data_IF_938708797350
#
_entry.id   IF_938708797350
#
_cell.length_a   1.000
_cell.length_b   1.000
_cell.length_c   1.000
_cell.angle_alpha   90.00
_cell.angle_beta   90.00
_cell.angle_gamma   90.00
#
_symmetry.space_group_name_H-M   'P 1'
#
loop_
_entity.id
_entity.type
_entity.pdbx_description
1 polymer ?
#
# COMPACT_ATOMS: atom_id res chain seq x y z
N UNK A 1 2.32 -14.45 20.52
CA UNK A 1 1.60 -14.54 19.37
C UNK A 1 2.16 -13.86 18.23
N UNK A 2 2.24 -14.30 16.74
CA UNK A 2 2.50 -13.63 15.86
C UNK A 2 1.62 -12.65 15.32
N UNK A 3 2.19 -11.43 14.81
CA UNK A 3 1.40 -10.58 14.12
C UNK A 3 1.77 -10.27 12.66
N UNK A 4 0.98 -10.30 11.68
CA UNK A 4 1.47 -9.73 10.59
C UNK A 4 0.31 -8.66 9.99
N UNK A 5 0.95 -7.21 9.30
CA UNK A 5 0.24 -6.23 9.20
C UNK A 5 0.47 -6.14 7.66
N UNK A 6 -1.19 -6.47 6.83
CA UNK A 6 -1.36 -6.22 5.66
C UNK A 6 -1.45 -4.85 5.12
N UNK A 7 -0.63 -4.06 4.39
CA UNK A 7 -1.03 -2.70 3.86
C UNK A 7 -1.72 -3.21 2.40
N UNK A 8 -3.36 -3.04 2.55
CA UNK A 8 -3.63 -2.98 0.95
C UNK A 8 -3.26 -1.27 0.54
N UNK A 9 -2.64 -1.36 -0.63
CA UNK A 9 -2.07 -0.16 -1.72
C UNK A 9 -2.19 -0.19 -3.14
N UNK A 10 -3.14 -1.27 -3.89
CA UNK A 10 -3.57 -1.48 -4.65
C UNK A 10 -4.09 -0.64 -5.43
N UNK A 11 -5.65 -0.26 -5.07
CA UNK A 11 -6.21 0.64 -5.70
C UNK A 11 -6.01 1.81 -6.49
N UNK A 12 -6.70 1.93 -7.77
CA UNK A 12 -6.36 2.73 -8.71
C UNK A 12 -6.63 4.34 -8.38
N UNK A 13 -7.83 3.99 -7.72
CA UNK A 13 -8.26 5.63 -6.53
C UNK A 13 -9.16 6.48 -7.69
N UNK A 14 -10.05 5.76 -9.11
CA UNK A 14 -10.46 6.84 -9.55
C UNK A 14 -11.62 7.95 -9.73
N UNK A 15 -11.80 7.94 -8.45
CA UNK A 15 -12.30 9.20 -7.77
C UNK A 15 -11.49 10.43 -7.08
N UNK A 16 -10.56 10.52 -6.98
CA UNK A 16 -9.53 11.00 -6.49
C UNK A 16 -8.76 11.74 -7.72
N UNK A 17 -9.07 13.22 -7.92
CA UNK A 17 -9.00 14.42 -9.31
C UNK A 17 -7.48 15.12 -8.93
N UNK A 18 -6.74 14.40 -8.21
CA UNK A 18 -5.35 15.26 -8.78
C UNK A 18 -4.69 14.76 -9.59
N UNK A 19 -3.56 15.35 -9.76
CA UNK A 19 -2.87 15.78 -10.76
C UNK A 19 -1.79 14.26 -11.21
N UNK A 20 -1.63 13.59 -9.67
CA UNK A 20 -0.64 12.51 -9.32
C UNK A 20 -2.28 11.41 -9.24
N UNK A 21 -1.32 9.84 -9.35
CA UNK A 21 -2.37 8.41 -8.42
C UNK A 21 -2.48 9.03 -6.97
N UNK A 22 -3.68 8.99 -6.27
CA UNK A 22 -4.21 9.06 -4.72
C UNK A 22 -2.74 8.58 -3.94
N UNK A 23 -2.22 7.44 -3.79
CA UNK A 23 -1.12 7.29 -3.12
C UNK A 23 0.11 7.89 -3.35
N UNK A 24 0.31 8.48 -4.55
CA UNK A 24 1.85 9.39 -4.46
C UNK A 24 1.25 10.80 -4.52
N UNK A 25 0.14 11.14 -4.21
CA UNK A 25 -0.11 12.68 -3.87
C UNK A 25 0.42 12.62 -2.66
N UNK A 26 0.90 14.43 -2.86
CA UNK A 26 1.91 14.58 -1.21
C UNK A 26 0.90 14.63 -0.33
N UNK A 27 0.85 15.05 0.81
CA UNK A 27 0.45 15.06 1.83
C UNK A 27 1.39 15.67 2.76
N UNK A 28 1.17 17.25 3.71
CA UNK A 28 2.27 17.05 4.92
C UNK A 28 4.13 17.01 4.54
N UNK A 29 4.55 16.74 3.21
CA UNK A 29 5.24 16.61 2.21
C UNK A 29 6.29 15.21 2.30
N UNK A 30 5.27 14.49 2.30
CA UNK A 30 5.61 12.88 1.81
C UNK A 30 4.19 12.30 1.12
N UNK A 31 4.40 11.13 0.16
CA UNK A 31 3.10 10.18 -0.16
C UNK A 31 2.60 9.69 0.79
N UNK A 32 0.96 10.25 0.44
CA UNK A 32 0.17 9.32 0.82
C UNK A 32 0.51 7.55 1.74
N UNK A 33 1.16 6.90 0.69
CA UNK A 33 1.42 5.61 1.21
C UNK A 33 2.41 5.55 2.27
N UNK A 34 3.43 6.78 2.23
CA UNK A 34 4.66 6.52 2.81
C UNK A 34 4.28 6.84 4.52
N UNK A 35 2.98 7.54 4.72
CA UNK A 35 2.23 7.69 5.51
C UNK A 35 1.82 6.91 6.46
N UNK A 36 1.15 5.70 5.80
CA UNK A 36 0.34 4.69 6.43
C UNK A 36 1.73 3.44 6.77
N UNK A 37 2.40 3.25 5.54
CA UNK A 37 3.93 2.47 5.78
C UNK A 37 4.68 2.57 6.82
N UNK A 38 5.24 4.50 6.88
CA UNK A 38 5.54 4.68 8.52
C UNK A 38 5.03 3.75 10.15
N UNK A 39 4.04 4.39 9.69
CA UNK A 39 3.05 3.91 10.89
C UNK A 39 3.08 2.17 11.02
N UNK A 40 2.75 1.75 10.34
CA UNK A 40 2.76 0.38 10.26
C UNK A 40 4.25 -0.39 10.82
N UNK A 41 4.99 -0.02 10.65
CA UNK A 41 6.35 -0.17 10.64
C UNK A 41 7.02 0.31 11.86
N UNK A 42 6.24 1.25 12.22
CA UNK A 42 6.48 1.48 13.73
C UNK A 42 5.74 0.87 14.46
N UNK A 43 5.02 0.33 14.59
CA UNK A 43 3.59 -0.88 15.45
C UNK A 43 4.01 -2.45 15.75
N UNK A 44 5.50 -2.36 15.63
CA UNK A 44 5.86 -3.62 16.22
C UNK A 44 5.11 -4.91 15.71
N UNK A 45 5.05 -5.12 14.84
CA UNK A 45 4.12 -6.16 13.66
C UNK A 45 5.56 -6.97 13.70
N UNK A 46 5.52 -8.58 13.26
CA UNK A 46 6.78 -9.30 13.20
C UNK A 46 6.69 -9.42 11.86
N UNK A 47 6.09 -8.93 10.82
CA UNK A 47 6.35 -8.35 9.43
C UNK A 47 5.08 -7.77 8.64
N UNK A 48 5.43 -6.76 7.41
CA UNK A 48 4.95 -6.15 6.89
C UNK A 48 4.46 -6.57 5.68
N UNK A 49 3.69 -7.11 4.95
CA UNK A 49 3.19 -7.23 3.44
C UNK A 49 2.69 -5.86 3.18
N UNK A 50 2.93 -5.57 2.28
CA UNK A 50 1.99 -4.33 0.86
C UNK A 50 1.73 -4.88 0.07
N UNK A 51 0.57 -4.77 -0.27
CA UNK A 51 -0.52 -5.47 -1.19
C UNK A 51 0.01 -3.99 -2.67
N UNK A 52 0.66 -4.16 -3.46
CA UNK A 52 0.91 -3.51 -5.11
C UNK A 52 -0.43 -3.41 -5.76
N UNK A 53 -0.17 -2.89 -6.90
CA UNK A 53 -1.24 -2.43 -8.23
C UNK A 53 -1.37 -1.65 -8.79
N UNK A 54 -2.22 -0.84 -8.77
CA UNK A 54 -2.70 0.22 -9.94
C UNK A 54 -1.53 1.07 -10.25
N UNK A 55 -0.55 1.92 -8.98
CA UNK A 55 0.75 2.45 -9.34
C UNK A 55 2.05 1.79 -8.51
N UNK A 56 3.11 2.00 -9.33
CA UNK A 56 4.48 1.30 -8.72
C UNK A 56 4.70 2.35 -7.36
N UNK A 57 5.27 1.80 -6.54
CA UNK A 57 5.78 2.01 -4.84
C UNK A 57 6.83 1.44 -4.63
N UNK A 58 7.77 3.05 -4.67
CA UNK A 58 9.18 2.16 -4.12
C UNK A 58 9.24 1.90 -2.87
N UNK A 59 9.02 0.70 -2.33
CA UNK A 59 9.11 0.17 -1.20
C UNK A 59 10.53 -0.09 -0.47
N UNK A 60 10.30 0.15 0.62
CA UNK A 60 12.07 -0.55 1.21
C UNK A 60 12.43 -1.99 1.28
N UNK A 61 13.51 -2.59 1.12
CA UNK A 61 13.60 -3.76 1.10
C UNK A 61 12.96 -4.75 2.41
N UNK A 62 12.58 -4.09 3.54
CA UNK A 62 12.54 -4.67 4.86
C UNK A 62 10.63 -4.70 4.98
N UNK A 63 10.22 -4.82 3.73
CA UNK A 63 8.51 -5.30 3.50
C UNK A 63 8.59 -6.17 2.77
N UNK A 64 7.74 -7.17 2.84
CA UNK A 64 7.31 -7.77 1.52
C UNK A 64 6.06 -7.57 0.83
N UNK A 65 6.59 -7.03 -0.52
CA UNK A 65 5.53 -6.93 -1.90
C UNK A 65 5.11 -7.87 -2.18
N UNK A 66 3.65 -7.90 -2.08
CA UNK A 66 2.69 -8.85 -2.93
C UNK A 66 1.91 -8.20 -3.87
N UNK A 67 2.06 -8.21 -5.28
CA UNK A 67 1.61 -7.63 -6.34
C UNK A 67 0.49 -8.34 -6.60
N UNK A 68 -1.16 -7.11 -6.36
CA UNK A 68 -2.67 -7.97 -7.10
C UNK A 68 -2.40 -7.11 -8.74
N UNK A 69 -2.33 -8.24 -9.67
CA UNK A 69 -2.49 -8.06 -10.95
C UNK A 69 -3.92 -7.72 -11.47
N UNK A 70 -4.87 -8.23 -10.43
CA UNK A 70 -6.56 -8.08 -10.32
C UNK A 70 -6.91 -7.32 -9.15
N UNK A 71 -6.08 -5.88 -9.69
CA UNK A 71 -6.37 -4.96 -8.15
C UNK A 71 -7.53 -3.75 -8.84
N UNK A 72 -8.26 -4.16 -10.26
CA UNK A 72 -9.30 -3.20 -11.21
C UNK A 72 -10.37 -4.52 -10.45
N UNK A 73 -10.67 -5.52 -9.79
CA UNK A 73 -11.72 -6.25 -9.37
C UNK A 73 -12.32 -5.71 -8.40
N UNK A 74 -11.44 -5.40 -7.04
CA UNK A 74 -11.91 -5.19 -5.55
C UNK A 74 -10.98 -4.75 -4.68
N UNK A 75 -11.43 -4.76 -3.40
CA UNK A 75 -10.36 -4.88 -2.77
C UNK A 75 -10.02 -6.60 -2.19
N UNK A 76 -11.19 -7.12 -2.62
CA UNK A 76 -11.35 -8.45 -1.99
C UNK A 76 -9.78 -9.13 -2.67
N UNK A 77 -9.36 -9.03 -3.86
CA UNK A 77 -8.97 -9.60 -4.61
C UNK A 77 -7.17 -9.45 -4.19
N UNK A 78 -7.27 -7.92 -3.56
CA UNK A 78 -6.23 -8.10 -2.65
C UNK A 78 -5.39 -9.03 -1.52
N UNK A 79 -6.93 -8.86 -0.75
CA UNK A 79 -6.60 -10.23 -0.08
C UNK A 79 -6.23 -11.58 -0.37
N UNK A 80 -6.49 -11.70 -1.72
CA UNK A 80 -6.15 -13.65 -2.22
C UNK A 80 -5.08 -13.25 -2.72
N UNK A 81 -4.32 -12.05 -2.59
CA UNK A 81 -2.76 -11.33 -3.34
C UNK A 81 -1.76 -12.18 -2.40
#
# INVERSE_FOLDING_TARGET
>A
MRTVAVLLAAGGGSRYRGPTHKLLAVLHGLPVWQHALQHVLGAGFDAVVVVTGAAPLPLPPNVVEAHNPLWATGQDSSLRT
#
